data_IF_886292642548
#
_entry.id   IF_886292642548
#
_cell.length_a   1.000
_cell.length_b   1.000
_cell.length_c   1.000
_cell.angle_alpha   90.00
_cell.angle_beta   90.00
_cell.angle_gamma   90.00
#
_symmetry.space_group_name_H-M   'P 1'
#
loop_
_entity.id
_entity.type
_entity.pdbx_description
1 polymer ?
#
# COMPACT_ATOMS: atom_id res chain seq x y z
N UNK A 1 -9.27 20.20 11.30
CA UNK A 1 -9.85 20.83 9.47
C UNK A 1 -11.02 20.09 9.06
N UNK A 2 -11.90 19.49 9.46
CA UNK A 2 -13.10 19.60 9.14
C UNK A 2 -14.01 19.66 10.42
N UNK A 3 -14.00 19.01 11.65
CA UNK A 3 -14.21 19.87 12.64
C UNK A 3 -14.42 20.75 13.07
N UNK A 4 -13.14 21.53 12.71
CA UNK A 4 -12.80 23.15 13.45
C UNK A 4 -13.43 24.29 12.58
N UNK A 5 -14.11 23.96 11.19
CA UNK A 5 -15.05 24.73 10.37
C UNK A 5 -16.53 24.51 11.16
N UNK A 6 -16.71 22.93 11.33
CA UNK A 6 -18.44 22.59 11.63
C UNK A 6 -18.58 23.36 12.63
N UNK A 7 -17.68 23.49 14.07
CA UNK A 7 -18.08 23.95 15.09
C UNK A 7 -17.95 25.69 15.26
N UNK A 8 -17.70 26.57 14.31
CA UNK A 8 -17.14 27.93 13.66
C UNK A 8 -19.00 28.24 13.22
N UNK A 9 -19.67 27.14 13.01
CA UNK A 9 -21.42 27.45 12.11
C UNK A 9 -22.01 27.82 13.19
N UNK A 10 -21.57 26.81 14.24
CA UNK A 10 -22.77 26.59 15.51
C UNK A 10 -23.57 25.68 15.30
N UNK A 11 -23.23 24.80 14.55
CA UNK A 11 -24.12 23.48 13.81
C UNK A 11 -23.57 22.20 15.38
N UNK A 12 -24.95 21.41 15.95
CA UNK A 12 -23.80 20.64 17.26
C UNK A 12 -24.48 19.13 15.70
N UNK A 13 -24.09 18.80 15.18
CA UNK A 13 -23.64 17.75 14.47
C UNK A 13 -23.29 16.45 14.70
N UNK A 14 -23.92 15.11 14.93
CA UNK A 14 -23.35 13.78 15.38
C UNK A 14 -22.61 13.34 13.76
N UNK A 15 -20.91 13.24 13.41
CA UNK A 15 -20.36 12.71 12.64
C UNK A 15 -19.25 11.95 13.33
N UNK A 16 -19.12 10.70 11.86
CA UNK A 16 -17.68 10.02 12.27
C UNK A 16 -16.89 9.56 11.58
N UNK A 17 -15.33 9.84 12.01
CA UNK A 17 -14.55 9.78 10.90
C UNK A 17 -14.06 8.35 10.34
N UNK A 18 -14.14 8.08 9.04
CA UNK A 18 -13.33 6.66 8.73
C UNK A 18 -12.00 6.86 8.04
N UNK A 19 -11.19 6.15 8.35
CA UNK A 19 -9.94 5.85 7.21
C UNK A 19 -9.95 4.77 6.72
N UNK A 20 -10.18 4.78 5.31
CA UNK A 20 -10.10 4.40 4.24
C UNK A 20 -9.00 4.15 3.29
N UNK A 21 -8.26 3.59 3.56
CA UNK A 21 -6.76 4.04 2.59
C UNK A 21 -6.96 2.88 1.30
N UNK A 22 -6.68 3.31 0.48
CA UNK A 22 -6.36 2.86 -0.94
C UNK A 22 -5.27 2.31 -1.50
N UNK A 23 -5.43 1.03 -2.24
CA UNK A 23 -4.65 0.32 -2.62
C UNK A 23 -4.15 -0.42 -4.21
N UNK A 24 -4.58 0.81 -5.16
CA UNK A 24 -4.80 0.59 -6.17
C UNK A 24 -3.31 0.95 -7.21
N UNK A 25 -3.24 0.51 -8.18
CA UNK A 25 -2.17 0.64 -9.17
C UNK A 25 -2.30 1.54 -10.10
N UNK A 26 -1.47 2.26 -10.67
CA UNK A 26 -1.72 2.92 -11.94
C UNK A 26 -1.22 2.55 -12.71
N UNK A 27 -2.72 2.55 -13.14
CA UNK A 27 -3.25 1.46 -15.20
C UNK A 27 -3.84 0.65 -14.51
N UNK A 28 -4.37 0.45 -13.72
CA UNK A 28 -4.94 -1.18 -13.19
C UNK A 28 -6.43 -0.58 -12.48
N UNK A 29 -6.56 0.96 -12.12
CA UNK A 29 -7.28 1.46 -10.85
C UNK A 29 -8.47 1.07 -10.90
N UNK A 30 -9.36 0.68 -12.22
CA UNK A 30 -10.67 0.44 -12.32
C UNK A 30 -10.91 -1.54 -11.59
N UNK A 31 -10.03 -2.50 -11.97
CA UNK A 31 -10.12 -3.62 -11.38
C UNK A 31 -9.37 -3.75 -9.99
N UNK A 32 -8.37 -3.35 -10.17
CA UNK A 32 -8.25 -3.12 -8.31
C UNK A 32 -9.32 -2.45 -7.66
N UNK A 33 -10.00 -1.96 -7.86
CA UNK A 33 -11.08 -1.37 -7.28
C UNK A 33 -12.44 -2.07 -7.57
N UNK A 34 -12.76 -2.66 -8.33
CA UNK A 34 -14.07 -3.96 -8.61
C UNK A 34 -13.28 -5.17 -7.68
N UNK A 35 -12.17 -5.41 -7.46
CA UNK A 35 -11.92 -6.83 -7.31
C UNK A 35 -10.70 -6.50 -6.15
N UNK A 36 -10.62 -5.94 -4.95
CA UNK A 36 -9.47 -5.45 -4.02
C UNK A 36 -9.05 -6.85 -3.15
N UNK A 37 -7.90 -6.76 -3.31
CA UNK A 37 -7.46 -7.90 -2.47
C UNK A 37 -7.61 -8.07 -1.03
N UNK A 38 -7.82 -7.05 -0.37
CA UNK A 38 -8.41 -6.48 0.66
C UNK A 38 -8.67 -4.87 0.66
N UNK A 39 -9.57 -4.75 1.78
CA UNK A 39 -10.73 -3.65 2.41
C UNK A 39 -9.92 -3.26 3.21
N UNK A 40 -9.29 -2.36 3.74
CA UNK A 40 -8.60 -2.01 5.45
C UNK A 40 -9.61 -0.36 5.60
N UNK A 41 -10.72 -0.73 6.92
CA UNK A 41 -11.15 0.54 7.55
C UNK A 41 -10.41 0.75 9.07
N UNK A 42 -10.21 1.78 8.76
CA UNK A 42 -10.03 2.34 10.05
C UNK A 42 -10.64 3.43 10.80
N UNK A 43 -11.29 2.92 12.08
CA UNK A 43 -12.24 3.34 12.21
C UNK A 43 -12.68 3.38 14.60
N UNK A 44 -13.00 3.95 14.79
CA UNK A 44 -13.37 3.68 16.48
C UNK A 44 -14.78 3.80 16.90
N UNK A 45 -15.48 4.08 15.70
CA UNK A 45 -17.04 3.98 15.81
C UNK A 45 -17.41 2.82 15.11
N UNK A 46 -18.27 2.43 16.06
CA UNK A 46 -18.81 0.99 15.95
C UNK A 46 -20.39 0.89 13.94
N UNK A 47 -20.58 1.90 14.66
CA UNK A 47 -22.24 2.91 13.93
C UNK A 47 -21.03 3.21 12.45
N UNK A 48 -20.45 3.42 12.30
CA UNK A 48 -19.57 4.06 11.10
C UNK A 48 -18.91 2.96 10.32
N UNK A 49 -18.34 1.95 11.14
CA UNK A 49 -17.90 1.02 9.99
C UNK A 49 -19.05 0.06 10.04
N UNK A 50 -20.32 -0.19 10.36
CA UNK A 50 -21.34 -1.06 10.06
C UNK A 50 -21.65 -0.54 8.44
N UNK A 51 -21.89 0.82 8.57
CA UNK A 51 -22.14 1.51 7.41
C UNK A 51 -21.31 1.63 6.06
N UNK A 52 -20.16 1.28 6.77
CA UNK A 52 -18.90 1.24 5.81
C UNK A 52 -19.08 -0.19 4.92
N UNK A 53 -19.09 -0.81 6.04
CA UNK A 53 -19.42 -2.69 5.68
C UNK A 53 -20.38 -2.73 4.71
N UNK A 54 -21.47 -2.19 5.05
CA UNK A 54 -22.92 -2.28 4.32
C UNK A 54 -22.58 -1.68 2.75
N UNK A 55 -21.76 -0.73 2.82
CA UNK A 55 -21.74 0.10 1.12
C UNK A 55 -20.51 -1.12 0.53
N UNK A 56 -19.59 -1.70 1.51
CA UNK A 56 -18.72 -2.46 0.48
C UNK A 56 -19.34 -4.19 0.39
N UNK A 57 -20.67 -4.53 0.91
CA UNK A 57 -21.19 -5.76 0.47
C UNK A 57 -21.33 -6.43 -0.72
N UNK A 58 -21.67 -5.43 -1.48
CA UNK A 58 -21.85 -6.05 -3.05
C UNK A 58 -20.68 -6.60 -3.62
N UNK A 59 -19.47 -5.89 -3.13
CA UNK A 59 -18.48 -6.09 -3.92
C UNK A 59 -17.46 -7.17 -3.09
N UNK A 60 -18.36 -7.77 -2.28
CA UNK A 60 -17.77 -8.89 -1.53
C UNK A 60 -18.12 -10.43 -1.71
N UNK A 61 -18.68 -10.54 -2.86
CA UNK A 61 -19.53 -11.64 -2.85
C UNK A 61 -19.01 -13.14 -3.10
N UNK A 62 -17.65 -13.06 -2.91
CA UNK A 62 -16.76 -14.34 -2.82
C UNK A 62 -15.65 -14.80 -1.52
N UNK A 63 -15.79 -14.18 -0.79
CA UNK A 63 -15.02 -13.78 0.59
C UNK A 63 -14.79 -12.55 1.43
N UNK A 64 -14.62 -12.88 2.10
CA UNK A 64 -14.79 -11.61 3.34
C UNK A 64 -13.17 -10.97 3.84
N UNK A 65 -13.34 -10.45 2.85
CA UNK A 65 -11.67 -9.11 2.86
C UNK A 65 -12.06 -7.81 3.47
N UNK A 66 -12.91 -7.59 4.36
CA UNK A 66 -12.26 -6.19 4.78
C UNK A 66 -11.86 -6.36 6.26
N UNK A 67 -10.98 -5.66 6.51
CA UNK A 67 -9.62 -5.69 7.83
C UNK A 67 -10.02 -4.25 8.59
N UNK A 68 -10.79 -4.51 10.02
CA UNK A 68 -10.98 -3.52 10.75
C UNK A 68 -10.01 -3.19 11.51
N UNK A 69 -9.84 -2.06 11.52
CA UNK A 69 -8.79 -1.12 12.92
C UNK A 69 -8.64 0.16 13.13
N UNK A 70 -8.22 0.67 14.25
CA UNK A 70 -8.32 2.18 14.70
C UNK A 70 -7.98 2.72 13.78
N UNK A 71 -7.72 4.28 13.32
CA UNK A 71 -7.69 5.29 12.09
C UNK A 71 -6.36 5.29 11.87
N UNK A 72 -5.26 5.48 13.02
CA UNK A 72 -4.24 5.34 12.60
C UNK A 72 -3.67 4.48 12.08
N UNK A 73 -3.32 3.12 12.95
CA UNK A 73 -2.99 1.67 12.18
C UNK A 73 -3.58 2.01 10.72
N UNK A 74 -4.98 2.37 10.46
CA UNK A 74 -4.97 2.34 9.10
C UNK A 74 -4.13 3.00 7.82
N UNK A 75 -4.02 4.17 8.59
CA UNK A 75 -3.52 5.22 8.06
C UNK A 75 -1.50 4.67 7.80
N UNK A 76 -1.14 4.44 8.65
CA UNK A 76 0.34 4.05 9.14
C UNK A 76 0.58 2.48 7.78
N UNK A 77 -0.39 1.78 7.43
CA UNK A 77 -1.13 0.73 6.64
C UNK A 77 -0.19 0.76 5.48
N UNK A 78 -1.21 1.86 4.83
CA UNK A 78 -0.62 2.64 3.90
C UNK A 78 0.62 2.61 3.56
N UNK A 79 1.19 3.74 4.08
CA UNK A 79 2.34 3.61 4.36
C UNK A 79 3.51 2.67 4.48
N UNK A 80 3.16 1.78 5.52
CA UNK A 80 3.82 0.48 5.68
C UNK A 80 4.09 -0.25 4.27
N UNK A 81 3.02 -0.43 3.28
CA UNK A 81 2.66 -1.12 1.87
C UNK A 81 3.20 -0.31 1.06
N UNK A 82 3.50 0.88 0.86
CA UNK A 82 4.20 1.34 -0.14
C UNK A 82 5.78 1.32 0.11
N UNK A 83 6.13 1.28 1.36
CA UNK A 83 7.40 1.54 1.65
C UNK A 83 7.85 -0.31 1.41
N UNK A 84 7.12 -1.38 1.91
CA UNK A 84 7.61 -2.26 1.53
C UNK A 84 8.07 -2.62 -0.06
N UNK A 85 6.74 -2.19 -0.76
CA UNK A 85 6.81 -2.49 -1.89
C UNK A 85 8.27 -1.57 -2.46
N UNK A 86 8.51 -0.46 -2.09
CA UNK A 86 9.72 0.32 -2.85
C UNK A 86 10.91 -0.73 -2.11
N UNK A 87 10.81 -0.88 -1.08
CA UNK A 87 12.48 -1.59 -0.53
C UNK A 87 12.77 -2.59 -1.24
N UNK A 88 11.42 -3.59 -1.77
CA UNK A 88 11.82 -4.25 -2.40
C UNK A 88 12.44 -4.39 -3.49
N UNK A 89 11.82 -3.49 -4.51
CA UNK A 89 12.31 -3.23 -6.15
C UNK A 89 13.88 -2.38 -5.58
N UNK A 90 14.17 -1.66 -4.47
CA UNK A 90 15.77 -1.20 -4.14
C UNK A 90 16.65 -2.09 -3.85
N UNK A 91 15.77 -2.89 -3.30
CA UNK A 91 16.76 -4.25 -2.68
C UNK A 91 17.38 -5.20 -3.95
N UNK A 92 16.65 -5.44 -4.87
CA UNK A 92 16.51 -6.04 -6.17
C UNK A 92 17.70 -5.19 -6.75
N UNK A 93 17.45 -3.84 -7.28
CA UNK A 93 18.67 -2.77 -7.82
C UNK A 93 19.95 -2.94 -6.92
N UNK A 94 19.89 -2.90 -5.80
CA UNK A 94 21.23 -3.22 -5.21
C UNK A 94 22.23 -4.41 -5.03
N UNK A 95 21.28 -5.50 -5.49
CA UNK A 95 21.67 -6.81 -5.81
C UNK A 95 22.15 -6.81 -7.25
N UNK A 96 21.43 -6.43 -8.20
CA UNK A 96 21.51 -6.24 -9.48
C UNK A 96 23.36 -5.94 -9.63
N UNK A 97 23.47 -4.47 -8.97
CA UNK A 97 24.96 -3.87 -8.95
C UNK A 97 25.46 -5.48 -8.65
N UNK A 98 25.69 -5.81 -7.78
CA UNK A 98 26.44 -6.95 -7.26
C UNK A 98 26.61 -8.04 -7.72
N UNK A 99 25.35 -8.37 -8.14
CA UNK A 99 25.44 -9.98 -9.48
C UNK A 99 26.68 -9.67 -10.80
N UNK A 100 26.33 -7.87 -11.14
CA UNK A 100 27.34 -7.56 -11.99
C UNK A 100 28.85 -7.86 -11.87
N UNK A 101 28.86 -7.52 -10.55
CA UNK A 101 30.45 -7.65 -9.88
C UNK A 101 31.23 -8.63 -9.90
N UNK A 102 30.38 -9.66 -9.80
CA UNK A 102 30.58 -10.92 -9.54
C UNK A 102 30.12 -12.10 -10.68
N UNK A 103 29.88 -11.64 -11.90
CA UNK A 103 29.34 -12.63 -13.20
C UNK A 103 27.89 -13.07 -12.80
N UNK A 104 27.29 -13.01 -11.69
CA UNK A 104 26.17 -13.81 -11.35
C UNK A 104 24.73 -12.84 -12.50
N UNK A 105 23.91 -14.10 -13.03
CA UNK A 105 22.36 -13.64 -13.82
C UNK A 105 21.54 -12.96 -12.44
N UNK A 106 21.30 -11.47 -12.42
CA UNK A 106 20.36 -11.34 -11.59
C UNK A 106 18.59 -12.16 -11.65
N UNK A 107 18.44 -12.30 -12.94
CA UNK A 107 17.26 -13.03 -13.20
C UNK A 107 17.05 -14.68 -12.60
N UNK A 108 18.00 -15.11 -12.79
CA UNK A 108 18.15 -16.14 -12.09
C UNK A 108 18.42 -16.72 -10.31
N UNK A 109 18.90 -14.96 -9.75
CA UNK A 109 18.67 -14.86 -7.94
C UNK A 109 17.20 -14.56 -7.97
N UNK A 110 16.59 -13.87 -9.27
CA UNK A 110 14.96 -13.16 -8.63
C UNK A 110 13.77 -14.49 -8.79
N UNK A 111 14.25 -15.46 -9.43
CA UNK A 111 13.83 -16.90 -9.58
C UNK A 111 13.80 -17.74 -8.48
N UNK A 112 15.01 -17.78 -8.29
CA UNK A 112 15.60 -18.39 -7.17
C UNK A 112 14.83 -18.11 -5.69
N UNK A 113 14.97 -16.93 -5.52
CA UNK A 113 14.47 -16.72 -4.04
C UNK A 113 12.75 -15.91 -4.44
N UNK A 114 12.55 -15.70 -4.98
CA UNK A 114 10.78 -15.45 -5.43
C UNK A 114 9.90 -16.73 -5.46
N UNK A 115 10.68 -17.78 -5.24
CA UNK A 115 9.84 -19.51 -5.46
C UNK A 115 9.59 -19.48 -4.11
N UNK A 116 10.73 -18.98 -2.89
CA UNK A 116 10.29 -18.96 -1.79
C UNK A 116 8.86 -18.27 -1.54
N UNK A 117 7.69 -18.66 -1.16
CA UNK A 117 6.62 -18.18 -0.90
C UNK A 117 6.60 -16.96 -0.12
N UNK A 118 7.18 -17.30 1.39
CA UNK A 118 7.49 -16.24 2.36
C UNK A 118 8.13 -14.67 1.34
N UNK A 119 8.67 -14.76 0.32
CA UNK A 119 9.13 -13.60 -0.72
C UNK A 119 8.19 -13.19 -1.64
N UNK A 120 7.56 -14.51 -2.23
CA UNK A 120 7.04 -14.49 -3.49
C UNK A 120 7.42 -13.75 -4.49
N UNK A 121 6.88 -13.42 -5.66
CA UNK A 121 7.73 -12.84 -7.20
C UNK A 121 7.01 -12.00 -7.41
N UNK A 122 6.18 -10.80 -6.75
CA UNK A 122 5.72 -9.53 -7.07
C UNK A 122 6.65 -8.95 -6.62
N UNK A 123 6.62 -7.50 -7.62
CA UNK A 123 8.18 -6.62 -6.98
C UNK A 123 9.28 -6.66 -6.66
N UNK A 124 10.11 -8.21 -7.60
CA UNK A 124 11.16 -8.36 -7.49
C UNK A 124 11.89 -8.19 -9.35
N UNK A 125 11.62 -7.29 -9.80
CA UNK A 125 12.06 -6.81 -10.89
C UNK A 125 13.00 -5.51 -10.55
N UNK A 126 14.16 -6.10 -10.73
CA UNK A 126 15.16 -5.18 -10.58
C UNK A 126 15.18 -4.29 -12.13
N UNK A 127 15.22 -2.74 -11.98
CA UNK A 127 14.69 -1.80 -13.04
C UNK A 127 16.22 -2.12 -14.17
N UNK A 128 16.03 -1.52 -15.18
CA UNK A 128 16.76 -1.41 -16.33
C UNK A 128 17.83 -0.97 -15.70
N UNK A 129 19.46 -1.96 -15.34
CA UNK A 129 20.65 -1.35 -15.33
C UNK A 129 20.72 0.17 -16.47
N UNK A 130 21.24 1.14 -16.19
CA UNK A 130 21.10 2.00 -17.16
C UNK A 130 22.41 2.55 -16.39
N UNK A 131 23.74 2.01 -16.55
CA UNK A 131 24.75 2.55 -16.97
C UNK A 131 25.09 4.16 -17.47
N UNK A 132 24.83 5.06 -16.03
CA UNK A 132 24.23 6.11 -16.10
C UNK A 132 23.90 6.30 -14.73
N UNK A 133 25.30 7.21 -14.06
CA UNK A 133 25.17 7.95 -12.84
C UNK A 133 23.96 8.86 -12.93
N UNK A 134 22.91 8.11 -11.94
CA UNK A 134 22.02 9.15 -10.78
C UNK A 134 21.45 8.37 -9.83
N UNK A 135 22.33 8.72 -8.70
CA UNK A 135 22.13 8.17 -7.05
C UNK A 135 21.09 9.59 -6.93
N UNK A 136 20.12 9.49 -6.26
CA UNK A 136 19.22 10.36 -5.83
C UNK A 136 17.91 10.34 -5.51
N UNK A 137 17.29 10.14 -4.54
CA UNK A 137 16.43 10.46 -4.00
C UNK A 137 15.78 9.06 -2.65
N UNK A 138 15.49 9.54 -1.81
CA UNK A 138 13.98 8.97 -0.73
C UNK A 138 14.20 9.71 0.75
N UNK A 139 15.25 10.73 0.91
CA UNK A 139 15.39 11.23 2.87
C UNK A 139 14.96 12.65 2.37
N UNK A 140 13.68 13.07 2.88
CA UNK A 140 13.04 14.29 2.94
C UNK A 140 11.60 14.14 3.11
N UNK A 141 11.33 13.82 4.72
CA UNK A 141 9.94 14.39 4.95
C UNK A 141 10.20 14.54 6.21
N UNK A 142 11.19 15.32 6.54
CA UNK A 142 11.36 16.17 8.42
C UNK A 142 11.72 16.93 7.91
N UNK A 143 11.36 18.53 7.98
CA UNK A 143 10.87 19.85 7.46
C UNK A 143 10.01 20.44 7.49
#
# INVERSE_FOLDING_TARGET
MISSELMNRGIDFKYSIVSNPEFLKEGAAVDDFMRPDRIIIGADDEQAIGVIRALYEPFQRNHNRIIVMDSKSAELTKYAANAMLATRISFMNELSFLAEAIGADIEMVRQGIGSDPRIGYSFLYSGCGYGGSCFRLFVRLSG
#
